data_IF_697662184149
#
_entry.id   IF_697662184149
#
_cell.length_a   1.000
_cell.length_b   1.000
_cell.length_c   1.000
_cell.angle_alpha   90.00
_cell.angle_beta   90.00
_cell.angle_gamma   90.00
#
_symmetry.space_group_name_H-M   'P 1'
#
loop_
_entity.id
_entity.type
_entity.pdbx_description
1 polymer ?
#
# COMPACT_ATOMS: atom_id res chain seq x y z
N UNK A 1 -15.88 -3.02 -7.80
CA UNK A 1 -15.07 -4.06 -8.91
C UNK A 1 -13.43 -3.78 -9.16
N UNK A 2 -12.58 -4.45 -8.99
CA UNK A 2 -11.18 -4.48 -8.66
C UNK A 2 -10.74 -6.03 -9.69
N UNK A 3 -10.97 -6.08 -11.12
CA UNK A 3 -10.82 -7.40 -11.39
C UNK A 3 -10.68 -7.11 -12.94
N UNK A 4 -10.54 -6.41 -13.77
CA UNK A 4 -10.14 -5.99 -15.50
C UNK A 4 -8.16 -5.75 -15.75
N UNK A 5 -7.62 -4.87 -14.98
CA UNK A 5 -6.56 -4.64 -15.30
C UNK A 5 -5.41 -4.68 -13.68
N UNK A 6 -5.50 -5.40 -13.01
CA UNK A 6 -4.31 -5.45 -11.60
C UNK A 6 -2.91 -6.25 -12.52
N UNK A 7 -2.04 -5.30 -12.34
CA UNK A 7 -0.77 -6.14 -12.74
C UNK A 7 0.24 -6.19 -12.14
N UNK A 8 -0.13 -5.87 -10.75
CA UNK A 8 0.64 -6.23 -9.69
C UNK A 8 0.04 -7.18 -8.34
N UNK A 9 0.76 -7.65 -7.40
CA UNK A 9 0.11 -8.02 -6.52
C UNK A 9 0.92 -7.81 -4.91
N UNK A 10 0.35 -7.37 -4.00
CA UNK A 10 1.03 -7.37 -2.98
C UNK A 10 0.46 -8.56 -2.22
N UNK A 11 1.06 -9.16 -1.42
CA UNK A 11 1.52 -10.34 -0.70
C UNK A 11 1.48 -9.79 0.76
N UNK A 12 0.60 -10.57 1.91
CA UNK A 12 0.80 -10.33 3.01
C UNK A 12 0.62 -11.46 3.71
N UNK A 13 2.12 -12.35 3.84
CA UNK A 13 1.58 -13.55 4.77
C UNK A 13 0.82 -14.86 3.39
N UNK A 14 -0.10 -14.84 3.86
CA UNK A 14 -0.97 -16.02 2.84
C UNK A 14 -1.79 -15.45 2.04
N UNK A 15 -2.11 -13.97 2.80
CA UNK A 15 -3.34 -12.94 2.00
C UNK A 15 -2.55 -11.85 0.81
N UNK A 16 -3.46 -11.97 -0.93
CA UNK A 16 -3.02 -11.63 -1.92
C UNK A 16 -4.21 -10.55 -2.03
N UNK A 17 -3.51 -9.00 -2.74
CA UNK A 17 -4.02 -8.21 -2.96
C UNK A 17 -3.46 -7.92 -4.07
N UNK A 18 -4.25 -7.49 -4.96
CA UNK A 18 -4.00 -7.32 -6.31
C UNK A 18 -4.53 -5.90 -6.64
N UNK A 19 -3.22 -4.99 -6.85
CA UNK A 19 -3.38 -3.49 -7.33
C UNK A 19 -2.69 -3.64 -8.67
N UNK A 20 -3.14 -1.98 -9.30
CA UNK A 20 -2.32 -2.00 -10.42
C UNK A 20 -0.76 -0.41 -10.11
N UNK A 21 0.02 -1.26 -10.87
CA UNK A 21 1.62 -0.80 -10.99
C UNK A 21 1.22 1.20 -10.79
N UNK A 22 0.37 1.45 -12.11
CA UNK A 22 0.65 3.31 -12.56
C UNK A 22 -0.52 3.86 -10.99
N UNK A 23 -1.15 3.24 -10.62
CA UNK A 23 -1.62 3.56 -9.21
C UNK A 23 -0.44 3.91 -8.12
N UNK A 24 0.50 2.52 -7.87
CA UNK A 24 0.99 2.48 -6.44
C UNK A 24 2.06 3.60 -6.71
N UNK A 25 2.86 3.69 -8.09
CA UNK A 25 3.77 4.09 -8.73
C UNK A 25 3.40 6.05 -8.05
N UNK A 26 2.15 6.21 -8.81
CA UNK A 26 1.74 7.78 -8.60
C UNK A 26 1.90 8.15 -7.29
N UNK A 27 1.43 7.13 -5.95
CA UNK A 27 0.68 7.47 -4.88
C UNK A 27 2.41 7.63 -4.02
N UNK A 28 3.18 6.38 -4.43
CA UNK A 28 4.53 6.65 -3.71
C UNK A 28 5.86 6.16 -5.21
N UNK A 29 6.99 7.07 -4.55
CA UNK A 29 7.84 6.82 -5.33
C UNK A 29 8.63 5.73 -5.20
N UNK A 30 8.37 5.40 -3.87
CA UNK A 30 9.35 3.76 -3.34
C UNK A 30 8.64 3.04 -4.29
N UNK A 31 7.47 3.04 -4.53
CA UNK A 31 6.68 1.79 -5.70
C UNK A 31 7.21 2.07 -7.24
N UNK A 32 7.03 3.18 -7.74
CA UNK A 32 8.01 3.64 -8.94
C UNK A 32 9.50 3.43 -9.03
N UNK A 33 10.10 3.85 -7.91
CA UNK A 33 11.77 2.98 -7.66
C UNK A 33 12.00 1.58 -7.84
N UNK A 34 10.81 0.81 -7.20
CA UNK A 34 10.74 -0.81 -7.47
C UNK A 34 10.37 -1.37 -8.30
N UNK A 35 9.52 -0.81 -9.11
CA UNK A 35 8.94 -1.14 -10.57
C UNK A 35 9.79 -1.02 -11.40
N UNK A 36 10.64 0.33 -11.74
CA UNK A 36 11.83 0.67 -11.95
C UNK A 36 12.94 0.21 -12.05
N UNK A 37 12.69 -0.54 -10.77
CA UNK A 37 14.48 -0.94 -10.87
C UNK A 37 15.08 -2.14 -11.39
N UNK A 38 14.41 -2.58 -11.80
CA UNK A 38 14.64 -4.10 -12.40
C UNK A 38 14.60 -5.55 -11.34
N UNK A 39 13.86 -5.00 -9.96
CA UNK A 39 14.40 -6.46 -9.05
C UNK A 39 13.57 -7.19 -8.72
N UNK A 40 13.52 -8.19 -8.05
CA UNK A 40 12.75 -9.35 -8.49
C UNK A 40 11.03 -8.95 -8.23
N UNK A 41 10.87 -8.15 -7.41
CA UNK A 41 9.58 -7.50 -7.13
C UNK A 41 9.23 -6.72 -8.71
N UNK A 42 10.24 -6.41 -9.17
CA UNK A 42 9.51 -5.88 -10.60
C UNK A 42 9.13 -6.82 -11.42
N UNK A 43 10.11 -7.88 -11.58
CA UNK A 43 10.47 -8.95 -12.29
C UNK A 43 8.96 -9.82 -12.21
N UNK A 44 8.49 -9.98 -11.13
CA UNK A 44 7.64 -11.27 -10.74
C UNK A 44 6.36 -10.33 -10.68
N UNK A 45 6.32 -8.86 -10.92
CA UNK A 45 5.09 -8.61 -10.66
C UNK A 45 4.19 -8.57 -9.15
N UNK A 46 5.35 -8.88 -8.11
CA UNK A 46 4.62 -8.79 -6.89
C UNK A 46 5.68 -8.15 -5.78
N UNK A 47 4.83 -7.64 -4.42
CA UNK A 47 5.82 -7.60 -3.74
C UNK A 47 5.13 -8.37 -2.30
N UNK A 48 6.20 -9.14 -1.48
CA UNK A 48 5.93 -9.56 -0.21
C UNK A 48 6.10 -8.83 0.78
N UNK A 49 5.14 -8.75 2.03
CA UNK A 49 5.43 -8.75 2.91
C UNK A 49 5.06 -9.02 4.28
N UNK A 50 5.95 -9.12 4.93
CA UNK A 50 5.62 -10.09 6.24
C UNK A 50 4.66 -9.55 7.18
N UNK A 51 3.48 -10.47 7.74
CA UNK A 51 2.57 -10.26 8.35
C UNK A 51 2.87 -10.01 10.07
N UNK A 52 4.34 -10.20 10.51
CA UNK A 52 4.62 -9.62 11.90
C UNK A 52 4.87 -8.33 11.53
N UNK A 53 5.73 -7.28 10.28
CA UNK A 53 5.85 -6.38 9.76
C UNK A 53 4.35 -5.28 9.52
N UNK A 54 3.71 -5.56 8.97
CA UNK A 54 2.17 -5.00 8.44
C UNK A 54 1.36 -6.36 8.49
N UNK A 55 0.09 -6.20 9.48
CA UNK A 55 -0.91 -6.98 9.33
C UNK A 55 -2.25 -6.97 7.57
N UNK A 56 -2.48 -8.14 7.17
CA UNK A 56 -3.09 -7.73 5.82
C UNK A 56 -3.81 -6.67 6.25
N UNK A 57 -4.88 -6.27 7.04
CA UNK A 57 -6.11 -5.09 7.19
C UNK A 57 -5.11 -3.95 7.16
N UNK A 58 -4.01 -3.30 7.77
CA UNK A 58 -3.26 -2.19 7.26
C UNK A 58 -2.80 -1.76 6.45
N UNK A 59 -2.07 -2.58 5.54
CA UNK A 59 -1.78 -3.05 3.86
C UNK A 59 -3.22 -2.97 3.02
N UNK A 60 -4.02 -3.37 3.12
CA UNK A 60 -5.20 -3.36 2.85
C UNK A 60 -5.93 -2.04 2.94
N UNK A 61 -5.96 -1.15 4.12
CA UNK A 61 -6.61 -0.23 4.27
C UNK A 61 -5.79 0.85 3.61
N UNK A 62 -4.51 0.96 3.43
CA UNK A 62 -3.82 2.27 2.59
C UNK A 62 -3.89 1.88 1.38
N UNK A 63 -4.01 0.49 0.78
CA UNK A 63 -4.10 0.69 -0.76
C UNK A 63 -5.41 0.87 -0.83
N UNK A 64 -6.38 0.72 -0.32
CA UNK A 64 -7.73 1.17 -0.15
C UNK A 64 -7.92 2.51 -0.10
N UNK A 65 -6.60 3.08 0.86
CA UNK A 65 -7.13 4.80 0.72
C UNK A 65 -6.27 5.64 -0.87
N UNK A 66 -5.07 4.62 -1.68
CA UNK A 66 -4.70 5.17 -3.07
C UNK A 66 -6.06 5.03 -4.07
N UNK A 67 -6.95 4.37 -3.80
CA UNK A 67 -8.05 4.06 -4.47
C UNK A 67 -9.00 5.13 -4.74
N UNK A 68 -9.49 5.16 -2.93
CA UNK A 68 -10.62 5.91 -2.50
C UNK A 68 -9.90 7.13 -1.73
N UNK A 69 -9.53 7.98 -1.77
CA UNK A 69 -9.91 9.33 -0.69
C UNK A 69 -10.27 9.38 0.50
N UNK A 70 -11.35 8.23 0.88
CA UNK A 70 -12.56 8.19 1.64
C UNK A 70 -12.28 6.64 2.30
N UNK A 71 -11.97 5.87 3.55
CA UNK A 71 -12.17 4.38 3.47
C UNK A 71 -12.83 4.53 5.00
N UNK A 72 -13.97 4.16 4.87
CA UNK A 72 -15.13 4.16 6.28
C UNK A 72 -14.32 2.60 7.07
N UNK A 73 -13.44 2.24 7.12
CA UNK A 73 -12.68 1.73 8.08
C UNK A 73 -12.43 1.84 9.60
N UNK A 74 -12.85 1.40 10.52
CA UNK A 74 -12.28 1.86 11.57
C UNK A 74 -10.67 1.23 12.03
N UNK A 75 -10.11 1.96 12.09
CA UNK A 75 -9.05 1.76 12.42
C UNK A 75 -8.68 1.74 14.09
N UNK A 76 -8.34 0.89 14.93
CA UNK A 76 -7.52 1.04 16.40
C UNK A 76 -6.24 2.23 15.98
N UNK A 77 -5.79 2.88 17.20
CA UNK A 77 -4.80 3.51 17.49
C UNK A 77 -3.28 3.16 16.66
N UNK A 78 -3.59 1.56 16.90
CA UNK A 78 -2.10 0.94 16.98
C UNK A 78 -2.40 0.64 15.78
N UNK A 79 -3.17 0.46 15.01
CA UNK A 79 -3.35 -0.06 12.76
C UNK A 79 -3.18 1.35 12.64
N UNK A 80 -3.87 2.59 13.40
CA UNK A 80 -3.57 3.84 12.67
C UNK A 80 -1.95 4.32 12.68
N UNK A 81 -0.94 3.77 14.03
CA UNK A 81 0.58 4.07 14.13
C UNK A 81 0.85 2.88 13.08
N UNK A 82 0.42 1.79 12.72
CA UNK A 82 1.18 1.13 11.16
C UNK A 82 0.68 1.54 10.21
N UNK A 83 -0.41 2.23 10.12
CA UNK A 83 -0.78 2.57 8.82
C UNK A 83 0.46 4.12 8.37
N UNK A 84 0.47 5.04 9.45
CA UNK A 84 1.49 5.99 9.26
C UNK A 84 2.83 5.38 9.18
N UNK A 85 3.42 4.44 10.21
CA UNK A 85 4.87 3.52 9.45
C UNK A 85 4.74 3.01 8.49
N UNK A 86 3.88 2.12 8.04
CA UNK A 86 3.68 2.09 6.44
C UNK A 86 3.33 3.49 5.29
N UNK A 87 2.80 4.05 5.74
CA UNK A 87 2.97 5.54 4.69
C UNK A 87 4.49 6.08 4.43
N UNK A 88 5.40 6.25 5.94
CA UNK A 88 6.60 6.90 5.55
C UNK A 88 7.73 5.64 5.37
N UNK A 89 7.80 4.51 5.39
CA UNK A 89 8.22 3.65 4.78
C UNK A 89 8.10 3.51 3.09
N UNK A 90 7.03 3.83 2.94
CA UNK A 90 6.64 3.32 1.27
C UNK A 90 6.44 5.28 1.00
N UNK A 91 6.40 6.19 1.53
CA UNK A 91 6.40 7.11 1.18
C UNK A 91 5.00 7.53 0.34
N UNK A 92 4.07 7.13 0.91
CA UNK A 92 2.73 7.47 0.41
C UNK A 92 1.76 8.44 0.46
N UNK A 93 2.16 9.25 -0.75
CA UNK A 93 1.69 11.04 -0.57
C UNK A 93 0.00 10.95 0.44
N UNK A 94 -0.88 10.11 -0.07
CA UNK A 94 -2.26 10.65 0.30
C UNK A 94 -2.81 10.30 1.46
N UNK A 95 -1.84 9.83 2.44
CA UNK A 95 -1.75 9.10 3.61
C UNK A 95 -1.12 9.88 4.78
N UNK A 96 0.30 10.19 4.21
CA UNK A 96 0.64 12.06 4.42
C UNK A 96 0.20 12.80 4.85
N UNK A 97 -0.59 13.36 3.94
CA UNK A 97 -1.38 14.56 3.52
C UNK A 97 -2.03 14.52 4.61
N UNK A 98 -3.09 13.37 4.75
CA UNK A 98 -4.14 13.03 5.74
C UNK A 98 -4.00 13.41 7.38
N UNK A 99 -2.59 12.92 7.13
CA UNK A 99 -2.10 12.27 8.79
C UNK A 99 -1.48 14.34 9.26
N UNK A 100 -1.20 14.79 7.74
CA UNK A 100 -0.56 16.33 8.33
C UNK A 100 -1.84 17.13 8.86
N UNK A 101 -2.88 17.16 8.56
CA UNK A 101 -3.96 17.67 8.99
C UNK A 101 -4.55 17.51 10.15
N UNK A 102 -3.99 16.52 11.00
CA UNK A 102 -4.81 16.10 12.26
C UNK A 102 -3.81 17.10 13.29
N UNK A 103 -2.83 17.31 13.20
CA UNK A 103 -1.82 18.01 13.76
C UNK A 103 -1.76 19.57 13.76
#
# INVERSE_FOLDING_TARGET
>A
MIDEETDFSVIVGEDEIKVHKKLMAEFSPVFEAMLASGLKEAKENKMIISKEEFPHKVVKYAIELCYKNDVQNKLTLSELLLLYQFAEKYEIKPIMASFTYLY
#
